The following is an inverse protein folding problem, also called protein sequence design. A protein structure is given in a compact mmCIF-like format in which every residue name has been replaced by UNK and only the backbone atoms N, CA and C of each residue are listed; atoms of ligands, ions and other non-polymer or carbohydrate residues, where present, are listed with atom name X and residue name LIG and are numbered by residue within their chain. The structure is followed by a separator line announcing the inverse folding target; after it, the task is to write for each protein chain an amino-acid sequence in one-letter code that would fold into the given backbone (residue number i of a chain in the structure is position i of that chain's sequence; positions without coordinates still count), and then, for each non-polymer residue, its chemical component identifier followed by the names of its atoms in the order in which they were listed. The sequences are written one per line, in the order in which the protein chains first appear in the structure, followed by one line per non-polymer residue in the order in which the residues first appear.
data_IF_701635942078
#
_entry.id   IF_701635942078
#
_cell.length_a   1.000
_cell.length_b   1.000
_cell.length_c   1.000
_cell.angle_alpha   90.00
_cell.angle_beta   90.00
_cell.angle_gamma   90.00
#
_symmetry.space_group_name_H-M   'P 1'
#
loop_
_entity.id
_entity.type
_entity.pdbx_description
1 polymer ?
#
# COMPACT_ATOMS: atom_id res chain seq x y z
N UNK A 1 -19.20 -24.57 3.17
CA UNK A 1 -17.91 -23.94 3.24
C UNK A 1 -18.17 -22.33 2.17
N UNK A 2 -17.38 -21.25 3.20
CA UNK A 2 -17.75 -19.86 2.93
C UNK A 2 -16.83 -19.45 1.82
N UNK A 3 -17.03 -19.06 0.69
CA UNK A 3 -16.79 -18.42 -0.05
C UNK A 3 -16.11 -17.36 0.49
N UNK A 4 -14.63 -17.54 0.63
CA UNK A 4 -13.33 -16.30 0.61
C UNK A 4 -13.70 -15.47 0.06
N UNK A 5 -14.11 -14.26 0.07
CA UNK A 5 -14.32 -12.92 -0.83
C UNK A 5 -12.94 -12.21 -0.88
N UNK A 6 -12.04 -11.89 -0.23
CA UNK A 6 -10.83 -11.32 -0.14
C UNK A 6 -9.85 -11.23 0.76
N UNK A 7 -8.61 -11.66 0.12
CA UNK A 7 -7.63 -11.52 0.97
C UNK A 7 -5.92 -10.29 1.22
N UNK A 8 -6.57 -9.63 2.17
CA UNK A 8 -5.35 -8.84 1.46
C UNK A 8 -4.19 -9.41 2.52
N UNK A 9 -2.58 -9.28 2.04
CA UNK A 9 -1.70 -9.70 2.64
C UNK A 9 -0.56 -8.61 2.42
N UNK A 10 0.87 -8.17 2.79
CA UNK A 10 1.51 -7.59 3.33
C UNK A 10 1.04 -5.68 3.17
N UNK A 11 -0.02 -5.50 3.92
CA UNK A 11 -0.50 -4.61 4.51
C UNK A 11 0.41 -4.00 5.19
N UNK A 12 0.28 -2.27 4.35
CA UNK A 12 0.95 -1.49 5.38
C UNK A 12 0.74 0.36 5.37
N UNK A 13 0.05 0.83 6.34
CA UNK A 13 -0.45 2.45 6.13
C UNK A 13 -0.30 2.65 7.23
N UNK A 14 0.24 4.41 7.35
CA UNK A 14 0.20 5.16 8.35
C UNK A 14 -1.14 6.03 8.64
N UNK A 15 -1.96 6.24 8.93
CA UNK A 15 -3.22 7.33 9.67
C UNK A 15 -3.59 7.86 10.38
N UNK A 16 -3.73 9.14 10.64
CA UNK A 16 -4.02 9.77 11.92
C UNK A 16 -5.48 9.17 12.62
N UNK A 17 -5.65 9.37 13.76
CA UNK A 17 -6.60 8.84 14.75
C UNK A 17 -8.57 9.12 13.87
N UNK A 18 -8.62 10.46 13.28
CA UNK A 18 -10.08 10.66 12.69
C UNK A 18 -10.11 9.80 11.62
N UNK A 19 -8.89 9.60 11.16
CA UNK A 19 -8.70 8.75 9.82
C UNK A 19 -9.47 7.21 10.06
N UNK A 20 -9.25 6.93 10.88
CA UNK A 20 -9.42 5.61 12.02
C UNK A 20 -10.75 5.80 11.97
N UNK A 21 -11.25 6.83 12.80
CA UNK A 21 -12.67 6.77 13.15
C UNK A 21 -13.40 7.33 11.86
N UNK A 22 -12.98 7.48 10.67
CA UNK A 22 -13.89 7.83 9.62
C UNK A 22 -14.16 6.13 8.91
N UNK A 23 -12.82 5.30 8.81
CA UNK A 23 -13.23 4.13 8.70
C UNK A 23 -13.89 3.18 9.38
N UNK A 24 -14.35 3.25 10.29
CA UNK A 24 -15.35 2.87 11.95
C UNK A 24 -16.26 3.33 11.52
N UNK A 25 -16.71 4.49 11.15
CA UNK A 25 -18.06 4.78 10.50
C UNK A 25 -18.60 4.25 8.80
N UNK A 26 -17.61 4.56 8.43
CA UNK A 26 -17.83 3.66 7.26
C UNK A 26 -17.72 2.04 7.19
N UNK A 27 -17.50 1.59 7.90
CA UNK A 27 -17.77 -0.18 8.15
C UNK A 27 -19.28 0.17 8.92
N UNK A 28 -19.88 1.04 9.81
CA UNK A 28 -21.03 0.80 10.53
C UNK A 28 -22.15 1.20 9.31
N UNK A 29 -21.89 2.18 8.49
CA UNK A 29 -22.72 2.59 7.54
C UNK A 29 -22.82 1.61 6.37
N UNK A 30 -21.97 0.74 6.32
CA UNK A 30 -22.00 -0.30 5.24
C UNK A 30 -22.79 -1.58 6.37
N UNK A 31 -23.33 -1.37 7.53
CA UNK A 31 -23.89 -2.43 7.70
C UNK A 31 -23.40 -3.56 8.57
N UNK A 32 -21.60 -3.17 8.43
CA UNK A 32 -20.51 -4.31 9.62
C UNK A 32 -20.86 -3.76 10.89
N UNK A 33 -20.78 -4.94 11.55
CA UNK A 33 -20.91 -5.17 12.91
C UNK A 33 -18.87 -4.70 13.46
N UNK A 34 -18.67 -3.99 13.93
CA UNK A 34 -17.59 -3.88 14.46
C UNK A 34 -17.31 -3.03 15.85
N UNK A 35 -16.40 -3.92 16.73
CA UNK A 35 -15.96 -3.23 17.74
C UNK A 35 -14.93 -2.81 17.78
N UNK A 36 -14.84 -1.66 18.74
CA UNK A 36 -13.27 -1.33 19.36
C UNK A 36 -13.00 -1.24 20.23
N UNK A 37 -11.18 -1.71 20.26
CA UNK A 37 -10.90 -2.22 21.96
C UNK A 37 -9.66 -1.31 21.92
N UNK A 38 -9.42 -0.96 23.08
CA UNK A 38 -8.06 -0.16 23.32
C UNK A 38 -7.19 -1.48 23.73
N UNK A 39 -5.81 -1.86 23.58
CA UNK A 39 -4.78 -3.17 24.17
C UNK A 39 -3.83 -2.62 24.41
N UNK A 40 -3.34 -1.79 25.78
CA UNK A 40 -2.29 -1.30 25.73
C UNK A 40 -2.18 0.19 25.08
N UNK A 41 -1.43 0.58 24.15
CA UNK A 41 -1.00 1.61 23.52
C UNK A 41 -1.93 1.37 22.08
N UNK A 42 -2.58 0.01 21.74
CA UNK A 42 -2.62 -0.17 20.44
C UNK A 42 -4.59 -0.23 20.38
N UNK A 43 -4.59 0.69 18.92
CA UNK A 43 -6.32 0.65 19.10
C UNK A 43 -6.65 -0.46 17.95
N UNK A 44 -7.67 -1.57 18.27
CA UNK A 44 -7.69 -2.73 17.56
C UNK A 44 -9.28 -2.47 16.93
N UNK A 45 -8.97 -2.58 16.10
CA UNK A 45 -10.92 -2.94 15.11
C UNK A 45 -10.94 -4.25 15.02
N UNK A 46 -11.80 -4.76 15.83
CA UNK A 46 -12.57 -6.17 15.64
C UNK A 46 -13.90 -5.99 14.74
N UNK A 47 -13.78 -6.89 13.73
CA UNK A 47 -14.72 -6.93 12.77
C UNK A 47 -15.40 -8.04 12.92
N UNK A 48 -16.58 -8.15 12.68
CA UNK A 48 -17.29 -9.19 13.27
C UNK A 48 -17.93 -9.86 12.05
N UNK A 49 -17.94 -11.48 11.84
CA UNK A 49 -18.49 -11.53 10.74
C UNK A 49 -18.05 -13.24 10.67
N UNK A 50 -18.13 -13.95 9.50
CA UNK A 50 -17.84 -15.63 9.58
C UNK A 50 -17.11 -15.86 10.27
N UNK A 51 -15.85 -15.23 10.32
CA UNK A 51 -14.65 -15.18 10.54
C UNK A 51 -14.31 -13.71 11.03
N UNK A 52 -13.72 -13.63 12.67
CA UNK A 52 -13.84 -12.05 13.20
C UNK A 52 -12.18 -12.09 12.31
N UNK A 53 -12.00 -10.29 12.32
CA UNK A 53 -11.07 -9.62 11.98
C UNK A 53 -10.65 -9.11 13.09
N UNK A 54 -9.58 -9.11 13.50
CA UNK A 54 -8.83 -8.08 14.04
C UNK A 54 -7.94 -7.13 13.10
N UNK A 55 -7.64 -5.70 13.27
CA UNK A 55 -6.70 -4.92 12.18
C UNK A 55 -6.01 -3.96 13.63
N UNK A 56 -5.14 -4.05 13.93
CA UNK A 56 -4.16 -3.30 14.97
C UNK A 56 -3.50 -2.41 14.46
N UNK A 57 -3.87 -0.74 15.27
CA UNK A 57 -3.11 0.08 14.79
C UNK A 57 -2.08 0.42 15.93
N UNK A 58 -1.08 0.58 15.63
CA UNK A 58 0.18 1.07 16.88
C UNK A 58 0.13 2.38 16.85
N UNK A 59 0.22 2.77 17.77
CA UNK A 59 0.30 4.37 17.91
C UNK A 59 1.66 4.77 17.90
N UNK A 60 2.33 5.33 17.03
CA UNK A 60 3.44 5.70 16.68
C UNK A 60 3.44 7.26 16.44
N UNK A 61 4.32 7.79 17.52
CA UNK A 61 5.15 9.24 17.07
C UNK A 61 3.67 10.03 17.07
N UNK A 62 2.28 10.17 16.97
CA UNK A 62 1.20 10.61 17.25
C UNK A 62 0.42 10.42 15.77
N UNK A 63 0.86 9.36 15.13
CA UNK A 63 0.33 8.29 14.23
C UNK A 63 -0.36 7.22 14.68
N UNK A 64 -1.46 6.55 13.70
CA UNK A 64 -1.43 5.11 13.67
C UNK A 64 -0.91 4.65 12.93
N UNK A 65 0.22 3.04 12.89
CA UNK A 65 0.24 2.11 11.51
C UNK A 65 -0.48 0.89 11.79
N UNK A 66 -0.87 0.20 10.46
CA UNK A 66 -1.44 -0.63 10.68
C UNK A 66 -0.21 -1.56 9.87
N UNK A 67 0.34 -2.59 10.14
CA UNK A 67 0.71 -3.68 9.56
C UNK A 67 0.40 -5.14 10.14
N UNK A 68 0.15 -5.58 9.09
CA UNK A 68 -0.37 -6.87 8.49
C UNK A 68 0.15 -8.07 7.62
N UNK A 69 0.62 -9.01 8.30
CA UNK A 69 1.03 -9.87 7.12
C UNK A 69 -0.24 -10.35 5.95
N UNK A 70 -1.11 -10.53 6.76
CA UNK A 70 -2.38 -11.09 6.24
C UNK A 70 -3.90 -11.05 6.91
N UNK A 71 -4.36 -10.39 5.86
CA UNK A 71 -6.39 -10.56 6.71
C UNK A 71 -6.74 -11.47 5.38
N UNK A 72 -8.11 -11.97 6.05
CA UNK A 72 -9.33 -11.94 5.30
C UNK A 72 -10.86 -11.29 5.59
N UNK A 73 -11.39 -11.05 4.49
CA UNK A 73 -12.96 -10.98 4.38
C UNK A 73 -13.75 -11.87 4.02
N UNK A 74 -14.77 -12.08 4.46
CA UNK A 74 -15.54 -13.17 4.11
C UNK A 74 -17.23 -12.20 3.57
N UNK A 75 -16.78 -10.93 4.38
CA UNK A 75 -18.22 -10.02 3.74
C UNK A 75 -18.01 -9.30 2.98
N UNK A 76 -18.68 -9.12 1.92
CA UNK A 76 -18.27 -8.33 0.89
C UNK A 76 -18.07 -7.02 1.42
N UNK A 77 -19.06 -6.00 2.17
CA UNK A 77 -19.33 -4.71 2.59
C UNK A 77 -17.65 -4.45 3.13
N UNK A 78 -17.80 -5.61 4.03
CA UNK A 78 -16.27 -5.23 4.95
C UNK A 78 -14.88 -5.26 4.14
N UNK A 79 -15.03 -6.29 3.36
CA UNK A 79 -13.99 -6.21 2.32
C UNK A 79 -13.35 -5.00 1.53
N UNK A 80 -14.16 -4.28 0.69
CA UNK A 80 -14.37 -3.32 0.06
C UNK A 80 -14.16 -1.86 0.67
N UNK A 81 -14.95 -1.73 2.14
CA UNK A 81 -14.59 -0.56 2.68
C UNK A 81 -12.86 -0.91 3.11
N UNK A 82 -12.37 -1.70 3.56
CA UNK A 82 -11.05 -2.35 3.67
C UNK A 82 -10.47 -1.23 2.76
N UNK A 83 -10.33 -1.98 1.30
CA UNK A 83 -9.85 -2.21 0.04
C UNK A 83 -9.88 -0.06 -0.03
N UNK A 84 -10.57 0.24 -0.09
CA UNK A 84 -10.99 1.49 0.21
C UNK A 84 -10.54 2.22 1.00
N UNK A 85 -10.15 1.79 2.36
CA UNK A 85 -9.28 2.91 3.03
C UNK A 85 -7.79 2.37 2.95
N UNK A 86 -7.57 1.16 2.21
CA UNK A 86 -6.02 1.32 1.80
C UNK A 86 -5.70 1.99 0.92
N UNK A 87 -6.66 1.99 -0.22
CA UNK A 87 -6.31 3.01 -1.72
C UNK A 87 -6.55 4.67 -1.23
N UNK A 88 -7.41 4.64 -0.04
CA UNK A 88 -7.52 6.53 0.48
C UNK A 88 -6.71 6.94 0.78
N UNK A 89 -5.81 6.00 1.69
CA UNK A 89 -4.80 6.66 3.06
C UNK A 89 -3.51 6.53 2.18
N UNK A 90 -3.23 6.06 1.17
CA UNK A 90 -1.78 5.83 0.08
C UNK A 90 -1.00 4.50 0.77
N UNK A 91 -2.08 3.52 1.22
CA UNK A 91 -1.41 1.97 1.58
C UNK A 91 -0.54 1.65 0.75
N UNK A 92 0.12 0.24 1.21
CA UNK A 92 0.66 -0.58 0.16
C UNK A 92 -0.05 -2.32 0.74
N UNK A 93 -0.42 -2.95 -0.17
CA UNK A 93 -1.13 -4.49 0.14
C UNK A 93 -1.18 -4.99 -1.31
N UNK A 94 -0.87 -6.30 -1.19
CA UNK A 94 -0.92 -7.15 -1.62
C UNK A 94 -2.76 -7.80 -1.76
N UNK A 95 -4.04 -7.42 -2.30
CA UNK A 95 -4.78 -7.90 -2.42
C UNK A 95 -5.41 -9.19 -3.63
N UNK A 96 -6.45 -10.03 -3.11
CA UNK A 96 -6.53 -11.25 -3.56
C UNK A 96 -8.36 -11.28 -3.94
N UNK A 97 -9.04 -11.11 -5.17
CA UNK A 97 -10.27 -11.65 -4.86
C UNK A 97 -10.41 -12.99 -5.48
N UNK A 98 -11.08 -13.97 -4.49
CA UNK A 98 -11.64 -14.72 -5.34
C UNK A 98 -12.94 -15.02 -5.32
N UNK A 99 -13.32 -15.30 -6.92
CA UNK A 99 -14.11 -15.95 -7.21
C UNK A 99 -14.54 -17.02 -7.83
N UNK A 100 -15.46 -18.01 -8.31
CA UNK A 100 -15.62 -19.40 -8.70
C UNK A 100 -14.76 -20.11 -9.42
N UNK A 101 -14.05 -19.81 -10.41
CA UNK A 101 -12.77 -20.01 -11.25
C UNK A 101 -11.68 -18.89 -11.69
N UNK A 102 -11.64 -17.77 -10.80
CA UNK A 102 -10.94 -16.63 -11.17
C UNK A 102 -10.25 -15.94 -9.94
N UNK A 103 -8.93 -16.37 -9.80
CA UNK A 103 -8.31 -15.52 -8.95
C UNK A 103 -7.84 -14.07 -9.58
N UNK A 104 -8.37 -13.13 -8.74
CA UNK A 104 -7.46 -11.85 -9.34
C UNK A 104 -6.87 -11.11 -8.41
N UNK A 105 -5.54 -10.49 -8.76
CA UNK A 105 -4.40 -10.23 -7.65
C UNK A 105 -4.24 -9.05 -7.91
N UNK A 106 -3.76 -7.85 -6.78
CA UNK A 106 -4.06 -6.52 -7.10
C UNK A 106 -2.65 -6.20 -6.35
N UNK A 107 -1.59 -5.58 -7.01
CA UNK A 107 -1.00 -4.75 -6.22
C UNK A 107 -1.17 -3.39 -6.15
N UNK A 108 -1.30 -2.99 -4.55
CA UNK A 108 -1.68 -1.60 -4.47
C UNK A 108 -0.30 -1.02 -3.88
N UNK A 109 0.10 0.16 -3.85
CA UNK A 109 1.13 0.74 -3.63
C UNK A 109 1.18 2.38 -3.34
N UNK A 110 1.11 3.30 -2.39
CA UNK A 110 0.72 3.98 -2.29
C UNK A 110 -0.92 4.59 -2.68
N UNK A 111 -1.60 3.73 -2.37
CA UNK A 111 -2.69 3.86 -2.19
C UNK A 111 -3.62 3.67 -4.24
N UNK A 112 -2.52 3.30 -4.97
CA UNK A 112 -2.51 3.19 -6.57
C UNK A 112 -2.06 1.59 -6.97
N UNK A 113 -3.55 1.20 -7.53
CA UNK A 113 -3.28 0.10 -8.11
C UNK A 113 -2.24 -0.38 -9.31
N UNK A 114 -0.66 -0.72 -8.65
CA UNK A 114 -0.10 -0.95 -9.94
C UNK A 114 0.19 -1.83 -10.97
N UNK A 115 -0.43 -3.08 -10.31
CA UNK A 115 -0.59 -4.24 -11.34
C UNK A 115 -1.86 -4.74 -10.96
N UNK A 116 -2.71 -5.52 -11.57
CA UNK A 116 -3.80 -6.46 -11.34
C UNK A 116 -3.14 -7.57 -12.35
N UNK A 117 -3.63 -8.50 -11.93
CA UNK A 117 -3.37 -10.24 -12.93
C UNK A 117 -4.54 -11.14 -12.57
N UNK A 118 -5.24 -11.92 -13.59
CA UNK A 118 -6.01 -12.26 -13.15
C UNK A 118 -5.54 -14.32 -13.61
N UNK A 119 -5.84 -14.84 -12.93
CA UNK A 119 -5.66 -16.20 -12.60
C UNK A 119 -6.62 -17.27 -12.72
N UNK A 120 -7.04 -17.78 -13.86
CA UNK A 120 -7.68 -18.97 -14.15
C UNK A 120 -7.30 -20.53 -14.64
N UNK A 121 -7.35 -21.22 -13.72
CA UNK A 121 -6.67 -22.09 -13.84
C UNK A 121 -5.34 -22.46 -13.93
N UNK A 122 -4.57 -22.61 -14.74
CA UNK A 122 -3.56 -22.63 -15.41
C UNK A 122 -2.96 -21.38 -16.60
N UNK A 123 -3.69 -20.35 -16.80
CA UNK A 123 -3.56 -19.49 -17.25
C UNK A 123 -3.52 -18.29 -16.30
N UNK A 124 -2.72 -17.22 -16.40
CA UNK A 124 -1.72 -15.62 -15.74
C UNK A 124 -2.04 -14.74 -16.88
N UNK A 125 -3.31 -14.00 -16.72
CA UNK A 125 -2.99 -12.58 -17.77
C UNK A 125 -2.53 -11.44 -16.90
N UNK A 126 -2.03 -10.55 -17.12
CA UNK A 126 -1.48 -9.29 -16.88
C UNK A 126 -2.83 -8.34 -17.51
N UNK A 127 -4.00 -7.82 -16.79
CA UNK A 127 -4.54 -6.73 -17.19
C UNK A 127 -4.29 -5.60 -16.89
N UNK A 128 -3.38 -4.71 -16.08
CA UNK A 128 -2.66 -4.23 -15.74
C UNK A 128 -1.26 -3.63 -15.41
N UNK A 129 -0.34 -3.35 -15.95
CA UNK A 129 1.34 -3.30 -15.33
C UNK A 129 1.55 -1.54 -15.60
N UNK A 130 1.91 -1.06 -14.99
CA UNK A 130 2.07 0.34 -14.74
C UNK A 130 3.52 0.46 -14.68
N UNK A 131 3.83 0.29 -16.02
CA UNK A 131 5.53 -0.45 -16.60
C UNK A 131 6.65 0.76 -15.63
N UNK A 132 6.60 2.02 -15.07
CA UNK A 132 7.17 3.06 -14.26
C UNK A 132 7.38 2.39 -12.84
N UNK A 133 6.55 1.43 -12.37
CA UNK A 133 7.32 1.04 -11.53
C UNK A 133 8.06 -0.55 -11.95
N UNK A 134 9.45 0.14 -12.09
CA UNK A 134 10.60 -0.35 -11.84
C UNK A 134 10.47 -0.97 -10.69
N UNK A 135 10.33 -2.33 -10.36
CA UNK A 135 11.21 -3.24 -9.95
C UNK A 135 10.84 -3.33 -8.24
N UNK A 136 9.94 -3.84 -8.10
CA UNK A 136 10.08 -4.23 -6.75
C UNK A 136 11.38 -5.58 -6.62
N UNK A 137 11.72 -5.98 -8.03
CA UNK A 137 12.96 -6.62 -8.11
C UNK A 137 14.27 -6.00 -7.81
N UNK A 138 14.21 -4.56 -8.52
CA UNK A 138 15.12 -4.06 -7.76
C UNK A 138 14.88 -2.93 -6.74
N UNK A 139 13.84 -3.22 -6.31
CA UNK A 139 13.34 -2.41 -4.26
C UNK A 139 14.18 -3.89 -3.55
N UNK A 140 13.98 -5.02 -3.90
CA UNK A 140 14.35 -6.20 -3.84
C UNK A 140 15.56 -6.38 -3.89
N UNK A 141 16.20 -6.62 -4.76
CA UNK A 141 17.80 -6.30 -5.29
C UNK A 141 18.27 -5.10 -3.99
N UNK A 142 17.88 -3.75 -3.89
CA UNK A 142 18.60 -3.06 -2.91
C UNK A 142 18.10 -3.26 -1.93
N UNK A 143 17.25 -4.33 -1.12
CA UNK A 143 17.17 -4.62 0.24
C UNK A 143 18.17 -5.95 0.45
N UNK A 144 18.59 -6.42 -0.61
CA UNK A 144 19.19 -7.57 -0.08
C UNK A 144 20.52 -7.31 -0.36
N UNK A 145 21.13 -5.85 -0.27
CA UNK A 145 22.14 -5.01 -0.66
C UNK A 145 22.99 -5.04 0.87
N UNK A 146 23.99 -5.43 1.22
CA UNK A 146 24.84 -5.52 2.46
C UNK A 146 24.76 -3.67 3.11
N UNK A 147 24.74 -2.77 2.05
CA UNK A 147 24.86 -1.67 1.96
C UNK A 147 24.45 -0.42 1.88
N UNK A 148 23.67 -0.78 3.23
CA UNK A 148 22.41 0.12 3.58
C UNK A 148 23.04 1.56 3.85
N UNK A 149 24.34 1.91 4.70
CA UNK A 149 25.11 3.27 5.07
C UNK A 149 26.05 3.55 4.20
N UNK A 150 26.11 3.26 2.93
CA UNK A 150 26.65 3.72 1.98
C UNK A 150 25.17 4.21 0.82
N UNK A 151 24.55 3.21 0.90
CA UNK A 151 23.35 3.58 -0.35
C UNK A 151 22.77 5.26 -0.03
N UNK A 152 22.49 5.21 1.49
CA UNK A 152 21.72 6.40 2.15
C UNK A 152 22.19 7.66 1.34
N UNK A 153 23.60 7.90 1.94
CA UNK A 153 24.10 9.23 1.01
C UNK A 153 24.27 9.69 -0.08
N UNK A 154 24.40 8.30 -0.92
CA UNK A 154 24.50 8.77 -2.59
C UNK A 154 22.54 8.25 -2.92
N UNK A 155 21.82 8.45 -2.11
CA UNK A 155 20.63 8.29 -3.05
C UNK A 155 20.16 10.26 -2.31
N UNK A 156 20.59 10.82 -1.31
CA UNK A 156 20.45 11.91 -0.99
C UNK A 156 21.16 12.94 -2.31
N UNK A 157 22.44 12.23 -2.63
CA UNK A 157 22.93 13.13 -3.86
C UNK A 157 22.49 12.83 -5.18
N UNK A 158 21.90 11.75 -5.23
CA UNK A 158 20.99 11.57 -6.35
C UNK A 158 19.18 12.31 -6.23
N UNK A 159 18.81 12.76 -5.50
CA UNK A 159 18.06 13.44 -5.03
C UNK A 159 18.13 14.66 -5.45
N UNK A 160 19.17 15.15 -4.49
CA UNK A 160 19.26 16.70 -4.86
C UNK A 160 19.94 16.91 -6.22
N UNK A 161 20.84 15.54 -7.17
CA UNK A 161 20.75 16.31 -8.59
C UNK A 161 19.60 16.21 -9.19
N UNK A 162 18.72 15.26 -8.74
CA UNK A 162 17.46 15.37 -9.79
C UNK A 162 16.73 16.43 -9.39
N UNK A 163 16.57 17.43 -8.02
CA UNK A 163 15.84 18.45 -7.63
C UNK A 163 16.44 19.53 -8.43
N UNK A 164 17.92 19.78 -8.75
CA UNK A 164 18.67 20.65 -9.43
C UNK A 164 18.44 20.81 -11.16
N UNK A 165 18.05 19.09 -11.56
CA UNK A 165 17.56 19.15 -13.27
C UNK A 165 15.81 19.50 -13.17
N UNK A 166 15.16 19.18 -12.21
CA UNK A 166 13.94 19.64 -12.49
C UNK A 166 13.98 21.03 -12.33
N UNK A 167 14.66 21.90 -11.36
CA UNK A 167 14.96 23.49 -11.17
C UNK A 167 15.39 24.16 -12.24
N UNK A 168 15.95 23.31 -13.42
CA UNK A 168 16.54 23.83 -14.84
C UNK A 168 15.68 23.79 -15.59
N UNK A 169 14.79 22.69 -15.75
CA UNK A 169 13.64 22.26 -16.76
C UNK A 169 12.82 23.15 -16.83
N UNK A 170 12.56 23.89 -15.45
CA UNK A 170 11.22 24.35 -15.05
C UNK A 170 11.57 25.95 -15.65
N UNK A 171 12.89 26.09 -15.38
CA UNK A 171 13.57 27.86 -15.59
C UNK A 171 13.72 28.05 -16.99
N UNK A 172 14.00 26.77 -18.01
CA UNK A 172 14.02 26.47 -19.62
C UNK A 172 12.78 26.63 -20.18
N UNK A 173 11.62 26.30 -19.88
CA UNK A 173 10.41 25.86 -20.08
C UNK A 173 10.16 24.33 -20.44
N UNK A 174 11.34 23.48 -20.27
CA UNK A 174 11.16 21.63 -20.67
C UNK A 174 10.01 21.12 -20.21
N UNK A 175 9.30 21.16 -20.63
CA UNK A 175 7.85 20.53 -19.77
C UNK A 175 8.50 18.98 -20.18
N UNK A 176 9.15 18.35 -20.93
CA UNK A 176 9.31 16.87 -20.95
C UNK A 176 10.99 16.38 -19.87
N UNK A 177 11.58 17.40 -20.27
CA UNK A 177 12.73 17.44 -18.51
C UNK A 177 12.28 17.21 -17.08
N UNK A 178 11.18 18.30 -17.32
CA UNK A 178 10.53 18.60 -15.63
C UNK A 178 9.64 17.47 -15.70
N UNK A 179 8.71 16.75 -16.35
CA UNK A 179 8.63 15.66 -16.00
C UNK A 179 9.61 14.36 -16.44
N UNK A 180 10.22 14.08 -16.70
CA UNK A 180 11.40 13.08 -16.42
C UNK A 180 12.10 13.16 -15.38
N UNK A 181 12.22 14.46 -14.92
CA UNK A 181 13.47 14.95 -13.42
C UNK A 181 12.27 14.28 -12.29
N UNK A 182 10.92 15.05 -12.31
CA UNK A 182 9.90 14.38 -11.47
C UNK A 182 9.47 12.88 -11.25
N UNK A 183 9.21 12.31 -12.35
CA UNK A 183 9.32 10.92 -12.17
C UNK A 183 10.84 9.85 -11.52
N UNK A 184 12.13 10.63 -11.81
CA UNK A 184 13.18 10.18 -11.18
C UNK A 184 12.79 10.24 -9.26
N UNK A 185 12.49 11.39 -9.52
CA UNK A 185 12.21 12.03 -8.28
C UNK A 185 11.63 11.10 -7.63
N UNK A 186 10.29 10.61 -7.76
CA UNK A 186 9.40 9.83 -7.41
C UNK A 186 10.08 8.20 -7.03
N UNK A 187 10.89 7.58 -7.94
CA UNK A 187 11.49 6.40 -7.27
C UNK A 187 12.84 6.83 -6.61
N UNK A 188 13.51 7.80 -6.84
CA UNK A 188 14.40 7.85 -5.56
C UNK A 188 14.00 7.71 -4.19
N UNK A 189 12.80 8.60 -3.95
CA UNK A 189 12.25 8.79 -2.73
C UNK A 189 11.75 7.46 -2.58
N UNK A 190 10.91 6.93 -3.12
CA UNK A 190 10.53 5.58 -2.98
C UNK A 190 11.72 4.71 -2.05
N UNK A 191 12.87 4.66 -3.25
CA UNK A 191 13.88 3.47 -2.52
C UNK A 191 14.45 4.38 -1.07
N UNK A 192 14.29 5.62 -0.73
CA UNK A 192 14.50 6.38 0.33
C UNK A 192 13.74 5.70 1.41
N UNK A 193 12.44 5.85 0.73
CA UNK A 193 11.97 5.33 2.42
C UNK A 193 11.73 3.69 2.58
N UNK A 194 12.46 3.10 2.15
CA UNK A 194 12.74 1.91 2.08
C UNK A 194 13.82 1.27 3.24
N UNK A 195 14.39 2.13 3.51
CA UNK A 195 15.92 2.39 3.95
C UNK A 195 15.18 3.08 5.33
N UNK A 196 14.42 4.05 5.72
CA UNK A 196 13.67 4.95 6.60
C UNK A 196 13.17 3.83 8.09
N UNK A 197 12.66 2.33 7.26
CA UNK A 197 11.90 1.57 8.01
C UNK A 197 12.51 0.45 9.01
#
# INVERSE_FOLDING_TARGET
MAAFLLEASDVELWVTEDEVNGFLEDLRNRGVRVQEIERGNDRVLRIEGEQVVELVFRRRNGELRLVTRRVQFSQKSAAEAFRDFVVRHRGHATIKYYSKEVLVVQHVQYGEVVRITEISGNQRKVLLDKKDWATAEKVMEALTRTDVEERIPALREEIDAALDELGDALRRGDAEGAERAKSRLVLLRREMLLYEL
#
